data_IF_478807863677
#
_entry.id   IF_478807863677
#
_cell.length_a   1.000
_cell.length_b   1.000
_cell.length_c   1.000
_cell.angle_alpha   90.00
_cell.angle_beta   90.00
_cell.angle_gamma   90.00
#
_symmetry.space_group_name_H-M   'P 1'
#
loop_
_entity.id
_entity.type
_entity.pdbx_description
1 polymer ?
#
# COMPACT_ATOMS: atom_id res chain seq x y z
N UNK A 1 -17.17 47.31 -9.06
CA UNK A 1 -16.86 46.32 -8.55
C UNK A 1 -16.89 44.92 -7.98
N UNK A 2 -18.52 44.52 -8.71
CA UNK A 2 -19.23 43.14 -8.53
C UNK A 2 -19.26 42.11 -9.08
N UNK A 3 -18.03 42.00 -10.44
CA UNK A 3 -17.49 40.76 -11.49
C UNK A 3 -16.89 39.77 -10.75
N UNK A 4 -15.68 39.91 -10.28
CA UNK A 4 -14.83 39.53 -9.55
C UNK A 4 -14.83 38.54 -8.21
N UNK A 5 -16.13 38.76 -7.93
CA UNK A 5 -16.92 37.92 -6.26
C UNK A 5 -17.88 36.74 -6.68
N UNK A 6 -17.70 36.99 -8.29
CA UNK A 6 -19.02 35.35 -9.41
C UNK A 6 -18.07 34.93 -9.95
N UNK A 7 -17.31 35.72 -10.33
CA UNK A 7 -15.71 34.49 -10.92
C UNK A 7 -15.21 33.92 -9.62
N UNK A 8 -14.68 34.43 -8.71
CA UNK A 8 -14.94 33.32 -7.02
C UNK A 8 -15.46 32.07 -7.08
N UNK A 9 -16.63 32.54 -6.69
CA UNK A 9 -17.69 31.77 -6.49
C UNK A 9 -18.32 30.97 -7.36
N UNK A 10 -18.38 30.94 -8.62
CA UNK A 10 -18.08 30.14 -9.88
C UNK A 10 -16.78 29.00 -9.94
N UNK A 11 -16.01 29.37 -9.53
CA UNK A 11 -14.33 28.67 -9.40
C UNK A 11 -14.57 27.94 -8.30
N UNK A 12 -15.01 28.21 -6.69
CA UNK A 12 -15.60 27.30 -5.88
C UNK A 12 -16.44 26.27 -5.85
N UNK A 13 -17.66 26.76 -6.96
CA UNK A 13 -18.40 25.50 -7.08
C UNK A 13 -17.36 24.74 -8.09
N UNK A 14 -16.67 24.54 -8.89
CA UNK A 14 -16.42 24.07 -10.00
C UNK A 14 -15.38 22.86 -8.96
N UNK A 15 -14.39 23.35 -7.86
CA UNK A 15 -14.10 22.36 -7.25
C UNK A 15 -14.84 21.13 -6.24
N UNK A 16 -16.32 21.27 -6.52
CA UNK A 16 -17.41 21.11 -5.82
C UNK A 16 -18.21 19.94 -6.75
N UNK A 17 -17.41 19.18 -7.54
CA UNK A 17 -17.94 18.60 -8.35
C UNK A 17 -19.08 17.77 -7.29
N UNK A 18 -20.27 17.05 -7.48
CA UNK A 18 -20.64 16.38 -6.40
C UNK A 18 -19.99 14.88 -6.40
N UNK A 19 -19.25 14.67 -5.24
CA UNK A 19 -18.69 13.64 -5.12
C UNK A 19 -20.10 12.31 -5.32
N UNK A 20 -19.76 11.87 -6.22
CA UNK A 20 -21.07 10.74 -5.80
C UNK A 20 -20.96 9.43 -4.99
N UNK A 21 -21.76 10.01 -3.88
CA UNK A 21 -21.48 9.57 -2.85
C UNK A 21 -21.37 7.70 -2.64
N UNK A 22 -21.87 6.98 -3.21
CA UNK A 22 -22.43 6.09 -3.54
C UNK A 22 -21.30 4.76 -3.86
N UNK A 23 -20.80 5.76 -4.64
CA UNK A 23 -19.30 5.06 -5.20
C UNK A 23 -17.96 4.65 -4.26
N UNK A 24 -17.86 5.87 -3.26
CA UNK A 24 -17.07 5.69 -2.30
C UNK A 24 -16.56 4.73 -1.58
N UNK A 25 -17.82 3.83 -0.93
CA UNK A 25 -17.18 2.67 -0.17
C UNK A 25 -16.52 1.72 -0.87
N UNK A 26 -17.11 1.78 -2.49
CA UNK A 26 -16.41 0.93 -3.07
C UNK A 26 -15.25 0.92 -3.54
N UNK A 27 -14.78 2.27 -4.11
CA UNK A 27 -13.48 2.98 -4.15
C UNK A 27 -12.34 2.53 -3.01
N UNK A 28 -13.13 2.68 -1.87
CA UNK A 28 -12.57 2.18 -0.66
C UNK A 28 -12.20 0.86 -0.69
N UNK A 29 -12.67 0.17 -0.87
CA UNK A 29 -12.63 -0.93 -0.65
C UNK A 29 -11.96 -1.43 -1.91
N UNK A 30 -11.74 -1.50 -2.96
CA UNK A 30 -10.84 -1.10 -4.09
C UNK A 30 -9.28 -0.42 -3.57
N UNK A 31 -9.98 0.45 -2.72
CA UNK A 31 -7.82 0.98 -2.38
C UNK A 31 -7.62 0.10 -1.38
N UNK A 32 -8.39 -0.80 -0.37
CA UNK A 32 -7.73 -1.56 0.95
C UNK A 32 -7.51 -2.76 -0.42
N UNK A 33 -8.45 -3.39 -1.46
CA UNK A 33 -7.78 -4.47 -2.39
C UNK A 33 -6.12 -4.59 -2.54
N UNK A 34 -6.28 -3.25 -3.25
CA UNK A 34 -4.67 -2.97 -3.85
C UNK A 34 -3.83 -3.24 -2.81
N UNK A 35 -4.02 -2.02 -1.55
CA UNK A 35 -3.00 -2.29 -0.73
C UNK A 35 -2.60 -3.70 0.14
N UNK A 36 -3.51 -4.81 0.19
CA UNK A 36 -3.72 -5.69 0.12
C UNK A 36 -2.51 -6.61 -0.44
N UNK A 37 -3.23 -6.45 -2.00
CA UNK A 37 -2.29 -7.19 -2.76
C UNK A 37 -0.80 -6.54 -2.78
N UNK A 38 -0.56 -5.16 -2.91
CA UNK A 38 0.61 -4.21 -2.58
C UNK A 38 1.77 -5.08 -1.89
N UNK A 39 1.09 -5.49 -0.19
CA UNK A 39 1.53 -6.20 0.59
C UNK A 39 2.17 -7.09 0.69
N UNK A 40 1.92 -7.95 -0.66
CA UNK A 40 2.28 -9.31 -1.02
C UNK A 40 2.30 -10.44 -0.27
N UNK A 41 0.56 -10.18 0.92
CA UNK A 41 0.49 -11.31 1.78
C UNK A 41 0.31 -12.46 0.88
N UNK A 42 0.61 -13.72 1.55
CA UNK A 42 0.05 -14.93 0.74
C UNK A 42 1.31 -15.36 -0.40
N UNK A 43 1.07 -14.32 -1.40
CA UNK A 43 1.68 -14.40 -2.45
C UNK A 43 3.26 -15.12 -2.99
N UNK A 44 4.09 -15.30 -1.85
CA UNK A 44 5.19 -16.28 -1.74
C UNK A 44 5.46 -17.80 -1.21
N UNK A 45 3.44 -18.09 -0.37
CA UNK A 45 3.52 -18.94 0.26
C UNK A 45 3.01 -19.97 -0.69
N UNK A 46 1.40 -19.09 -1.41
CA UNK A 46 0.34 -19.86 -2.14
C UNK A 46 1.04 -20.04 -3.79
N UNK A 47 2.56 -19.56 -4.01
CA UNK A 47 3.23 -19.23 -5.40
C UNK A 47 4.35 -19.80 -5.33
N UNK A 48 4.69 -21.14 -5.68
CA UNK A 48 5.90 -21.33 -5.58
C UNK A 48 6.58 -20.55 -6.56
N UNK A 49 7.89 -19.97 -6.80
CA UNK A 49 9.20 -19.10 -6.96
C UNK A 49 10.45 -19.68 -7.35
N UNK A 50 11.03 -20.31 -8.15
CA UNK A 50 12.16 -20.42 -7.71
C UNK A 50 13.27 -19.18 -7.73
N UNK A 51 14.26 -19.17 -7.20
CA UNK A 51 15.46 -18.36 -6.48
C UNK A 51 15.86 -18.27 -7.80
N UNK A 52 15.69 -16.50 -8.30
CA UNK A 52 16.40 -16.07 -9.65
C UNK A 52 15.53 -16.19 -10.73
N UNK A 53 14.62 -16.73 -10.69
CA UNK A 53 13.54 -16.95 -11.94
C UNK A 53 12.33 -15.42 -11.99
N UNK A 54 12.13 -15.19 -13.06
CA UNK A 54 11.17 -14.09 -13.37
C UNK A 54 9.64 -14.05 -12.58
N UNK A 55 9.33 -15.30 -11.76
CA UNK A 55 8.18 -15.50 -11.16
C UNK A 55 7.65 -16.02 -12.20
N UNK A 56 6.39 -16.55 -11.46
CA UNK A 56 5.10 -17.33 -12.81
C UNK A 56 4.36 -16.43 -13.35
N UNK A 57 3.95 -16.62 -14.85
CA UNK A 57 2.97 -16.05 -15.78
C UNK A 57 1.81 -15.24 -14.42
N UNK A 58 1.44 -16.39 -14.08
CA UNK A 58 0.09 -16.01 -13.30
C UNK A 58 0.06 -14.38 -12.18
N UNK A 59 1.32 -14.51 -11.77
CA UNK A 59 1.89 -13.30 -10.90
C UNK A 59 1.57 -11.92 -11.84
N UNK A 60 1.96 -11.78 -12.98
CA UNK A 60 1.88 -10.97 -13.84
C UNK A 60 0.70 -10.39 -14.94
N UNK A 61 -0.10 -11.41 -14.38
CA UNK A 61 -1.26 -11.30 -15.38
C UNK A 61 -2.52 -10.22 -14.20
N UNK A 62 -1.82 -11.26 -12.78
CA UNK A 62 -2.70 -10.87 -11.24
C UNK A 62 -2.29 -9.29 -11.36
N UNK A 63 -1.95 -8.74 -11.97
CA UNK A 63 -1.30 -7.22 -11.45
C UNK A 63 -2.40 -6.64 -12.77
N UNK A 64 -2.41 -6.76 -13.61
CA UNK A 64 -2.79 -5.87 -14.74
C UNK A 64 -4.19 -5.24 -14.36
N UNK A 65 -5.19 -5.64 -13.52
CA UNK A 65 -6.36 -5.53 -13.18
C UNK A 65 -6.06 -4.46 -12.25
N UNK A 66 -5.28 -4.35 -11.39
CA UNK A 66 -4.32 -3.47 -10.64
C UNK A 66 -4.15 -2.21 -11.69
N UNK A 67 -3.26 -2.48 -12.36
CA UNK A 67 -2.19 -1.20 -13.16
C UNK A 67 -3.79 -0.41 -14.12
N UNK A 68 -4.78 -1.29 -14.79
CA UNK A 68 -5.54 -0.68 -14.92
C UNK A 68 -6.85 0.47 -14.15
N UNK A 69 -7.16 -0.32 -13.04
CA UNK A 69 -7.40 0.90 -12.05
C UNK A 69 -6.50 1.60 -11.89
N UNK A 70 -5.39 2.05 -11.77
CA UNK A 70 -4.82 2.84 -11.31
C UNK A 70 -4.96 3.93 -12.35
N UNK A 71 -4.31 3.59 -13.55
CA UNK A 71 -4.69 4.66 -14.48
C UNK A 71 -6.41 5.07 -14.86
N UNK A 72 -7.10 3.96 -14.61
CA UNK A 72 -8.33 4.85 -14.45
C UNK A 72 -8.58 5.76 -14.11
N UNK A 73 -8.53 5.73 -12.58
CA UNK A 73 -8.18 6.38 -11.31
C UNK A 73 -7.45 7.88 -11.85
N UNK A 74 -6.73 7.85 -12.33
CA UNK A 74 -5.85 8.87 -12.92
C UNK A 74 -6.27 9.27 -13.70
N UNK A 75 -6.82 9.33 -14.93
CA UNK A 75 -7.09 9.65 -16.04
C UNK A 75 -8.95 10.28 -15.70
N UNK A 76 -9.34 9.55 -14.82
CA UNK A 76 -11.07 9.91 -14.52
C UNK A 76 -10.64 11.51 -13.70
N UNK A 77 -9.86 11.99 -13.25
CA UNK A 77 -9.19 12.69 -12.69
C UNK A 77 -7.97 13.76 -12.99
N UNK A 78 -7.96 14.07 -14.56
CA UNK A 78 -6.87 14.20 -14.80
C UNK A 78 -5.83 15.64 -14.00
N UNK A 79 -6.98 16.50 -13.42
CA UNK A 79 -5.97 18.02 -12.76
C UNK A 79 -6.02 17.56 -11.50
N UNK A 80 -6.73 16.95 -11.44
CA UNK A 80 -6.46 16.48 -9.18
C UNK A 80 -4.56 15.95 -9.60
N UNK A 81 -4.77 14.67 -10.21
CA UNK A 81 -3.69 13.79 -10.66
C UNK A 81 -2.12 14.81 -11.13
N UNK A 82 -2.56 15.41 -11.93
CA UNK A 82 -1.32 16.65 -12.42
C UNK A 82 -0.52 17.66 -11.15
N UNK A 83 -1.82 17.81 -10.15
CA UNK A 83 -1.37 18.56 -9.19
C UNK A 83 -0.84 17.70 -7.67
N UNK A 84 -1.21 16.26 -7.73
CA UNK A 84 -0.40 15.26 -7.01
C UNK A 84 1.34 14.89 -7.51
N UNK A 85 0.94 15.13 -8.97
CA UNK A 85 2.43 14.87 -9.80
C UNK A 85 3.49 16.09 -9.50
N UNK A 86 2.43 17.07 -9.90
CA UNK A 86 3.89 18.48 -9.42
C UNK A 86 3.91 18.42 -8.32
N UNK A 87 3.64 17.62 -7.07
CA UNK A 87 3.51 17.97 -5.49
C UNK A 87 5.33 17.11 -5.45
N UNK A 88 5.44 16.12 -5.88
CA UNK A 88 6.69 15.04 -5.89
C UNK A 88 7.06 14.43 -7.40
N UNK A 89 7.35 15.05 -7.97
CA UNK A 89 7.86 14.83 -9.51
C UNK A 89 9.08 14.10 -9.62
N UNK A 90 9.36 14.00 -8.47
CA UNK A 90 11.05 13.01 -8.59
C UNK A 90 10.86 11.76 -8.29
N UNK A 91 9.57 11.16 -7.35
CA UNK A 91 9.16 10.20 -7.83
C UNK A 91 9.10 9.33 -9.30
N UNK A 92 8.41 10.27 -10.24
CA UNK A 92 8.12 9.69 -11.27
C UNK A 92 9.29 9.68 -12.19
N UNK A 93 9.97 10.67 -12.16
CA UNK A 93 11.50 10.86 -12.38
C UNK A 93 12.32 9.49 -11.92
N UNK A 94 12.65 9.05 -10.77
CA UNK A 94 13.45 7.64 -10.48
C UNK A 94 12.08 6.57 -10.84
N UNK A 95 11.01 6.60 -11.00
CA UNK A 95 10.16 5.23 -11.63
C UNK A 95 10.69 5.56 -12.94
N UNK A 96 10.51 6.52 -13.67
CA UNK A 96 11.17 6.80 -15.40
C UNK A 96 12.58 5.99 -15.25
N UNK A 97 13.64 6.61 -14.73
CA UNK A 97 15.14 6.03 -14.50
C UNK A 97 15.15 4.21 -13.90
N UNK A 98 14.01 4.08 -13.75
CA UNK A 98 14.43 2.73 -13.42
C UNK A 98 13.73 1.70 -14.84
N UNK A 99 13.05 2.24 -15.74
CA UNK A 99 12.90 1.89 -17.12
C UNK A 99 14.19 2.08 -17.92
N UNK A 100 14.53 3.53 -17.63
CA UNK A 100 15.47 3.56 -18.57
C UNK A 100 16.41 3.06 -18.49
N UNK A 101 16.84 2.59 -17.06
CA UNK A 101 18.34 1.15 -16.61
C UNK A 101 18.15 0.36 -17.32
N UNK A 102 17.31 -0.27 -17.98
CA UNK A 102 16.99 -1.04 -18.96
C UNK A 102 18.11 -1.28 -20.19
N UNK A 103 18.75 0.23 -20.90
CA UNK A 103 19.67 0.59 -21.64
C UNK A 103 20.66 -0.24 -21.45
N UNK A 104 21.18 -0.11 -20.11
CA UNK A 104 22.56 -1.03 -19.75
C UNK A 104 22.37 -1.89 -18.65
N UNK A 105 21.24 -2.68 -18.87
CA UNK A 105 21.37 -3.88 -17.90
C UNK A 105 21.72 -5.23 -18.61
N UNK A 106 22.01 -6.34 -17.76
CA UNK A 106 22.29 -7.11 -18.49
C UNK A 106 21.18 -8.26 -18.89
N UNK A 107 19.96 -7.85 -18.25
CA UNK A 107 19.12 -8.70 -19.04
C UNK A 107 17.67 -7.26 -19.39
N UNK A 108 17.39 -6.59 -20.49
CA UNK A 108 16.90 -5.44 -20.78
C UNK A 108 15.55 -6.20 -20.96
N UNK A 109 14.80 -6.87 -21.03
CA UNK A 109 13.77 -7.28 -20.86
C UNK A 109 13.02 -7.13 -19.88
N UNK A 110 13.69 -8.39 -18.52
CA UNK A 110 13.24 -7.87 -17.12
C UNK A 110 13.66 -7.41 -16.82
N UNK A 111 14.36 -6.11 -17.00
CA UNK A 111 14.71 -4.86 -16.45
C UNK A 111 13.77 -3.71 -16.74
N UNK A 112 13.20 -3.73 -18.38
CA UNK A 112 12.52 -2.75 -18.67
C UNK A 112 10.67 -3.30 -18.21
N UNK A 113 10.60 -4.86 -17.93
CA UNK A 113 9.17 -5.16 -17.25
C UNK A 113 8.84 -4.40 -15.59
N UNK A 114 10.52 -5.07 -15.26
CA UNK A 114 10.32 -4.35 -13.93
C UNK A 114 10.41 -2.92 -13.55
N UNK A 115 10.51 -2.21 -14.59
CA UNK A 115 10.37 -0.92 -14.24
C UNK A 115 9.51 -0.27 -14.71
N UNK A 116 8.33 -0.88 -15.87
CA UNK A 116 7.24 -0.96 -15.98
C UNK A 116 6.49 -1.14 -14.53
N UNK A 117 6.71 -1.84 -13.98
CA UNK A 117 5.73 -2.41 -12.58
C UNK A 117 6.14 -1.18 -11.37
N UNK A 118 6.95 -0.83 -11.44
CA UNK A 118 7.56 0.38 -10.69
C UNK A 118 6.93 1.93 -11.04
N UNK A 119 6.95 2.13 -12.54
CA UNK A 119 6.21 3.14 -12.95
C UNK A 119 4.29 3.11 -12.43
N UNK A 120 3.96 2.02 -12.40
CA UNK A 120 2.66 1.94 -12.55
C UNK A 120 2.38 1.95 -11.59
N UNK A 121 2.98 1.28 -10.38
CA UNK A 121 2.89 1.46 -9.07
C UNK A 121 2.88 3.08 -8.08
N UNK A 122 3.39 3.80 -8.95
CA UNK A 122 3.97 4.98 -8.32
C UNK A 122 2.83 5.71 -9.01
N UNK A 123 1.99 5.77 -10.38
CA UNK A 123 1.04 6.12 -11.10
C UNK A 123 -0.28 5.75 -9.93
N UNK A 124 -0.10 4.74 -9.32
CA UNK A 124 -1.47 4.06 -8.48
C UNK A 124 -1.05 4.96 -7.52
N UNK A 125 0.22 5.30 -6.59
CA UNK A 125 0.13 6.31 -5.15
C UNK A 125 -0.25 7.97 -6.08
N UNK A 126 -0.01 8.36 -6.92
CA UNK A 126 -0.79 9.64 -7.05
C UNK A 126 -2.11 9.52 -7.55
N UNK A 127 -2.57 8.02 -8.12
CA UNK A 127 -4.57 8.49 -8.24
C UNK A 127 -4.54 8.42 -6.84
N UNK A 128 -4.51 7.54 -5.91
CA UNK A 128 -4.98 7.22 -4.23
C UNK A 128 -4.57 8.66 -3.98
N UNK A 129 -3.31 9.34 -3.98
CA UNK A 129 -3.17 10.55 -3.32
C UNK A 129 -4.22 12.01 -3.83
N UNK A 130 -4.87 11.68 -5.40
CA UNK A 130 -5.64 12.81 -5.72
C UNK A 130 -6.72 12.25 -5.49
N UNK A 131 -7.26 10.73 -4.77
CA UNK A 131 -8.42 10.80 -4.61
C UNK A 131 -9.61 10.81 -3.37
N UNK A 132 -8.26 10.61 -2.34
CA UNK A 132 -8.27 10.40 -0.91
C UNK A 132 -7.85 11.68 -0.09
N UNK A 133 -8.30 11.77 0.50
CA UNK A 133 -7.77 12.96 1.88
C UNK A 133 -7.32 12.15 2.80
N UNK A 134 -6.08 13.11 3.74
CA UNK A 134 -4.66 12.35 3.93
C UNK A 134 -5.51 11.45 5.03
N UNK A 135 -6.49 11.93 5.90
CA UNK A 135 -7.07 11.54 7.11
C UNK A 135 -8.28 10.07 6.56
N UNK A 136 -8.32 10.06 5.25
CA UNK A 136 -8.92 9.01 5.01
C UNK A 136 -8.02 7.98 4.13
N UNK A 137 -6.59 8.41 3.50
CA UNK A 137 -5.94 7.71 3.40
C UNK A 137 -5.12 6.88 4.74
N UNK A 138 -4.28 7.39 5.49
CA UNK A 138 -4.23 7.42 6.76
C UNK A 138 -5.35 5.74 7.50
N UNK A 139 -6.58 6.09 7.44
CA UNK A 139 -7.36 5.49 7.47
C UNK A 139 -7.43 3.97 6.88
N UNK A 140 -7.41 3.81 5.64
CA UNK A 140 -7.41 2.81 4.92
C UNK A 140 -6.18 2.01 4.84
N UNK A 141 -4.96 3.06 4.80
CA UNK A 141 -3.81 2.12 4.90
C UNK A 141 -3.98 1.52 6.50
N UNK A 142 -4.50 1.83 7.46
CA UNK A 142 -4.75 1.35 8.98
C UNK A 142 -5.16 0.53 9.15
N UNK A 143 -6.58 0.48 8.24
CA UNK A 143 -7.60 -0.63 7.93
C UNK A 143 -7.03 -1.64 7.31
N UNK A 144 -6.19 -1.62 6.42
CA UNK A 144 -5.22 -2.56 5.66
C UNK A 144 -4.53 -3.41 6.61
N UNK A 145 -3.85 -2.89 7.08
CA UNK A 145 -2.85 -3.48 8.34
C UNK A 145 -3.46 -4.07 9.70
N UNK A 146 -4.94 -3.65 10.22
CA UNK A 146 -5.76 -4.31 10.87
C UNK A 146 -5.76 -5.93 10.30
N UNK A 147 -6.34 -5.83 8.98
CA UNK A 147 -6.89 -6.92 8.24
C UNK A 147 -5.45 -7.62 8.43
N UNK A 148 -4.33 -7.05 7.84
CA UNK A 148 -3.10 -7.93 7.54
C UNK A 148 -2.95 -8.90 8.94
N UNK A 149 -2.59 -7.85 10.08
CA UNK A 149 -2.26 -8.24 11.14
C UNK A 149 -2.96 -9.21 12.26
N UNK A 150 -5.00 -8.80 12.23
CA UNK A 150 -5.74 -10.09 12.38
C UNK A 150 -5.16 -11.31 11.13
N UNK A 151 -4.97 -11.40 10.06
CA UNK A 151 -5.01 -12.29 9.38
C UNK A 151 -3.54 -13.52 9.58
N UNK A 152 -2.71 -12.46 10.11
CA UNK A 152 -1.35 -13.22 10.76
C UNK A 152 -1.53 -13.28 11.85
N UNK A 153 -2.34 -13.32 12.73
CA UNK A 153 -2.26 -14.13 14.11
C UNK A 153 -3.30 -15.07 13.50
N UNK A 154 -4.77 -15.17 13.07
CA UNK A 154 -5.49 -16.27 12.65
C UNK A 154 -4.29 -17.25 11.91
N UNK A 155 -3.66 -17.04 10.98
CA UNK A 155 -2.94 -17.94 10.29
C UNK A 155 -1.84 -18.73 11.10
N UNK A 156 -1.03 -18.14 11.96
CA UNK A 156 -0.22 -18.74 12.79
C UNK A 156 -0.87 -19.16 13.98
N UNK A 157 -2.11 -19.16 14.46
CA UNK A 157 -3.05 -19.83 15.57
C UNK A 157 -3.50 -20.71 14.69
N UNK A 158 -3.86 -21.09 13.76
CA UNK A 158 -5.09 -22.10 12.55
C UNK A 158 -3.85 -22.87 12.37
N UNK A 159 -2.73 -22.79 11.63
CA UNK A 159 -1.63 -23.53 11.05
C UNK A 159 0.18 -22.90 11.32
N UNK A 160 0.47 -23.26 12.44
CA UNK A 160 1.45 -22.76 13.04
C UNK A 160 2.57 -23.38 12.02
N UNK A 161 2.85 -24.39 11.49
CA UNK A 161 3.66 -24.60 10.66
C UNK A 161 3.67 -23.54 9.19
N UNK A 162 2.56 -23.13 8.69
CA UNK A 162 2.67 -21.94 7.95
C UNK A 162 3.02 -20.17 8.38
N UNK A 163 2.65 -19.94 9.52
CA UNK A 163 2.84 -19.07 9.92
C UNK A 163 4.12 -18.60 11.19
N UNK A 164 4.89 -19.61 11.34
CA UNK A 164 6.02 -19.66 12.10
C UNK A 164 7.10 -20.39 10.95
N UNK A 165 8.12 -19.88 11.33
CA UNK A 165 9.71 -20.46 10.56
C UNK A 165 10.36 -21.37 11.52
N UNK A 166 10.61 -22.56 10.61
CA UNK A 166 11.10 -23.68 10.83
C UNK A 166 12.19 -24.32 10.70
N UNK A 167 12.87 -23.04 10.20
CA UNK A 167 14.47 -24.04 9.48
C UNK A 167 15.37 -23.06 9.49
N UNK A 168 15.27 -21.85 9.35
CA UNK A 168 16.29 -20.52 9.30
C UNK A 168 16.08 -20.14 10.51
N UNK A 169 15.16 -19.71 11.30
CA UNK A 169 14.78 -18.85 12.33
C UNK A 169 13.91 -19.48 12.81
N UNK A 170 14.05 -20.55 13.42
CA UNK A 170 13.28 -21.71 13.66
C UNK A 170 12.26 -21.02 15.52
N UNK A 171 10.98 -20.92 15.06
CA UNK A 171 10.03 -20.38 15.97
C UNK A 171 9.61 -18.86 16.02
N UNK A 172 10.49 -17.75 15.03
CA UNK A 172 10.35 -16.39 14.68
C UNK A 172 8.63 -16.49 13.83
N UNK A 173 7.68 -16.00 14.02
CA UNK A 173 6.66 -15.37 13.59
C UNK A 173 7.05 -14.57 11.70
N UNK A 174 6.42 -15.06 10.65
CA UNK A 174 6.38 -14.73 9.94
C UNK A 174 4.55 -14.07 9.31
N UNK A 175 3.75 -14.65 10.02
CA UNK A 175 2.60 -14.77 9.71
C UNK A 175 2.01 -15.20 8.50
N UNK A 176 1.17 -13.86 7.69
CA UNK A 176 0.97 -14.26 6.06
C UNK A 176 2.19 -14.09 5.04
N UNK A 177 3.20 -14.20 5.52
CA UNK A 177 4.42 -13.41 4.50
C UNK A 177 5.50 -14.90 4.59
N UNK A 178 6.52 -15.11 3.39
CA UNK A 178 7.79 -15.61 3.30
C UNK A 178 8.40 -15.47 4.83
N UNK A 179 8.86 -14.44 4.66
CA UNK A 179 9.78 -13.74 5.82
C UNK A 179 9.34 -13.46 7.02
N UNK A 180 10.23 -13.89 8.09
CA UNK A 180 10.19 -13.14 9.36
C UNK A 180 10.06 -11.19 9.60
N UNK A 181 11.48 -11.02 8.76
CA UNK A 181 11.44 -9.23 8.41
C UNK A 181 10.22 -8.91 7.98
N UNK A 182 8.93 -9.32 6.72
CA UNK A 182 8.84 -8.80 6.29
C UNK A 182 7.33 -8.52 7.25
N UNK A 183 6.98 -9.25 7.86
CA UNK A 183 5.68 -9.34 8.96
C UNK A 183 6.33 -7.99 9.80
N UNK A 184 7.72 -8.42 10.73
CA UNK A 184 7.87 -7.05 11.16
C UNK A 184 8.00 -5.39 10.36
N UNK A 185 8.72 -5.46 9.51
CA UNK A 185 8.56 -4.57 8.59
C UNK A 185 6.95 -3.82 8.63
N UNK A 186 6.12 -4.79 8.01
CA UNK A 186 4.48 -4.36 7.71
C UNK A 186 3.91 -3.92 8.76
N UNK A 187 4.00 -5.00 9.80
CA UNK A 187 3.60 -4.52 11.73
C UNK A 187 4.29 -3.19 11.54
N UNK A 188 5.73 -2.72 11.89
CA UNK A 188 5.96 -1.49 12.04
C UNK A 188 5.20 -0.28 10.90
N UNK A 189 5.15 -0.72 9.89
CA UNK A 189 4.30 0.37 9.44
C UNK A 189 2.52 0.48 9.59
N UNK A 190 2.39 -0.26 9.89
CA UNK A 190 0.72 -0.65 10.39
C UNK A 190 0.81 0.78 11.64
N UNK A 191 1.91 0.19 12.65
CA UNK A 191 1.64 0.92 13.65
C UNK A 191 1.60 2.54 13.32
N UNK A 192 2.50 3.04 12.59
CA UNK A 192 2.27 3.99 12.65
C UNK A 192 1.01 4.82 11.56
N UNK A 193 0.44 3.70 10.88
CA UNK A 193 -1.03 4.47 10.48
C UNK A 193 -1.37 4.04 11.27
N UNK A 194 -2.07 3.11 12.37
CA UNK A 194 -2.73 3.07 13.40
C UNK A 194 -2.51 4.38 14.52
N UNK A 195 -1.30 4.58 14.74
CA UNK A 195 -1.47 5.56 15.57
C UNK A 195 -1.93 6.92 14.42
N UNK A 196 -1.80 7.43 13.67
CA UNK A 196 -2.15 8.39 13.02
C UNK A 196 -3.68 8.07 12.93
N UNK A 197 -4.45 6.88 12.80
CA UNK A 197 -6.02 6.79 12.58
C UNK A 197 -6.59 7.15 14.46
N UNK A 198 -5.66 6.45 15.30
CA UNK A 198 -6.24 7.40 16.83
C UNK A 198 -6.23 8.60 16.91
N UNK A 199 -5.58 9.15 16.04
CA UNK A 199 -5.18 10.54 16.60
C UNK A 199 -6.37 11.15 15.56
N UNK A 200 -6.57 11.04 14.26
CA UNK A 200 -8.05 11.63 13.04
C UNK A 200 -9.23 10.91 13.94
N UNK A 201 -9.14 10.35 14.59
CA UNK A 201 -10.54 9.69 15.29
C UNK A 201 -10.61 9.28 16.59
N UNK A 202 -11.37 10.69 17.16
CA UNK A 202 -11.01 10.45 18.43
C UNK A 202 -11.72 9.33 19.35
N UNK A 203 -13.05 9.25 18.51
CA UNK A 203 -14.45 8.71 19.19
C UNK A 203 -13.71 6.57 19.20
N UNK A 204 -12.97 6.46 18.62
CA UNK A 204 -12.23 5.22 18.13
C UNK A 204 -10.88 4.84 18.66
N UNK A 205 -10.69 5.93 19.24
CA UNK A 205 -8.86 5.89 19.86
C UNK A 205 -8.33 5.34 20.31
N UNK A 206 -9.19 4.25 21.46
CA UNK A 206 -9.13 3.46 22.42
C UNK A 206 -8.64 1.90 21.22
N UNK A 207 -9.66 2.01 20.48
CA UNK A 207 -9.79 0.64 19.40
C UNK A 207 -8.31 0.67 18.41
N UNK A 208 -8.11 1.44 17.81
CA UNK A 208 -6.87 2.11 17.08
C UNK A 208 -5.68 1.72 17.97
N UNK A 209 -5.63 1.99 19.30
CA UNK A 209 -4.42 2.22 20.18
C UNK A 209 -4.57 0.70 20.41
N UNK A 210 -5.26 -0.20 20.75
CA UNK A 210 -5.28 -1.71 20.19
C UNK A 210 -4.91 -2.15 19.55
N UNK A 211 -4.90 -1.65 18.17
CA UNK A 211 -4.58 -2.24 17.28
C UNK A 211 -2.92 -1.75 16.83
N UNK A 212 -2.29 -1.15 17.49
CA UNK A 212 -1.03 -0.53 17.68
C UNK A 212 -0.52 -1.64 18.45
N UNK A 213 -1.17 -1.61 19.78
CA UNK A 213 -0.61 -3.02 20.31
C UNK A 213 -0.30 -3.93 20.07
N UNK A 214 -1.44 -4.75 19.05
CA UNK A 214 -1.48 -5.94 18.44
C UNK A 214 -0.03 -5.82 17.73
N UNK A 215 -0.34 -5.42 16.53
CA UNK A 215 0.87 -5.49 15.68
C UNK A 215 2.23 -4.69 16.72
N UNK A 216 2.51 -3.96 17.55
CA UNK A 216 3.53 -4.18 18.34
C UNK A 216 4.31 -5.46 19.08
N UNK A 217 2.96 -6.38 19.19
CA UNK A 217 3.19 -7.42 19.61
C UNK A 217 3.94 -8.73 18.63
N UNK A 218 3.44 -8.28 16.95
CA UNK A 218 3.67 -9.38 16.58
C UNK A 218 4.98 -8.25 15.63
N UNK A 219 5.43 -7.63 15.63
CA UNK A 219 7.43 -7.12 15.48
C UNK A 219 7.63 -7.74 17.00
N UNK A 220 7.57 -7.88 18.09
CA UNK A 220 8.42 -8.77 18.76
C UNK A 220 8.35 -10.49 18.73
N UNK A 221 7.42 -10.82 18.38
CA UNK A 221 7.20 -12.21 17.91
C UNK A 221 7.61 -12.51 16.73
N UNK A 222 7.87 -11.45 15.56
CA UNK A 222 9.10 -11.40 14.49
C UNK A 222 10.20 -11.66 14.44
N UNK A 223 11.19 -11.78 15.93
CA UNK A 223 11.95 -11.07 15.99
C UNK A 223 12.96 -10.20 15.11
N UNK A 224 12.54 -9.31 14.98
CA UNK A 224 12.67 -8.61 13.89
C UNK A 224 13.83 -7.29 14.29
N UNK A 225 14.69 -7.29 14.25
CA UNK A 225 15.09 -6.37 15.07
C UNK A 225 15.63 -4.85 14.02
N UNK A 226 15.09 -4.58 13.31
CA UNK A 226 15.03 -3.44 11.71
C UNK A 226 13.20 -3.44 11.94
N UNK A 227 12.25 -4.04 11.93
CA UNK A 227 11.35 -3.90 12.27
C UNK A 227 11.04 -3.17 13.81
N UNK A 228 11.55 -3.60 14.45
CA UNK A 228 11.41 -3.13 16.37
C UNK A 228 12.18 -1.58 15.91
N UNK A 229 13.40 -1.64 15.62
CA UNK A 229 13.78 0.05 15.41
C UNK A 229 12.83 0.60 14.45
N UNK A 230 12.18 0.48 13.86
CA UNK A 230 11.41 0.85 12.85
C UNK A 230 9.63 0.93 13.57
N UNK A 231 9.40 0.51 14.50
CA UNK A 231 8.19 0.66 15.45
C UNK A 231 8.54 1.91 16.70
N UNK A 232 9.85 2.00 16.98
CA UNK A 232 10.10 2.69 17.69
C UNK A 232 10.29 4.35 17.84
N UNK A 233 11.07 4.67 16.27
CA UNK A 233 10.68 5.82 15.90
C UNK A 233 9.90 6.23 15.35
#
# INVERSE_FOLDING_TARGET
MGGMSLVAGTIGRLRSAPRIAVLEPIEAGATVLVFLLMSQALLGQLVESEPGSDGPAILRIMWLPVYALGLVWLLARPMPALRSISRAPLMLVLAILCMVSATWSLDPGLSMRRGFAVVMTVLFGFAIASRWDWKQLITLVAITNLILAVGSVLAILAVPSFGIQQEIHVGAWRGLWSEKNTLGAMMSYGMSASLGAAAVMPRRKLFWLGVTALQFGLVIMSTSKTGLLAALL
#
